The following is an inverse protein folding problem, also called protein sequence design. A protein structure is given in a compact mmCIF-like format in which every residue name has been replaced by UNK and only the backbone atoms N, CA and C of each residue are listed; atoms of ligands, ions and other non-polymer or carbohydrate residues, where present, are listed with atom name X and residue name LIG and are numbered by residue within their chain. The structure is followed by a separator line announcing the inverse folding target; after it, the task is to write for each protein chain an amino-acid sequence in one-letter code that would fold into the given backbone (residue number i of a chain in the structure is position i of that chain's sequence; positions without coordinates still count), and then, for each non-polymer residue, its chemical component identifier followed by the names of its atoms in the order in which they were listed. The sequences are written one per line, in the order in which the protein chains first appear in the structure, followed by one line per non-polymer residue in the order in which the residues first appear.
data_IF_800890433928
#
_entry.id   IF_800890433928
#
_cell.length_a   1.000
_cell.length_b   1.000
_cell.length_c   1.000
_cell.angle_alpha   90.00
_cell.angle_beta   90.00
_cell.angle_gamma   90.00
#
_symmetry.space_group_name_H-M   'P 1'
#
loop_
_entity.id
_entity.type
_entity.pdbx_description
1 polymer ?
#
# COMPACT_ATOMS: atom_id res chain seq x y z
N UNK A 1 -10.09 13.79 -24.71
CA UNK A 1 -8.80 12.62 -22.81
C UNK A 1 -10.15 12.45 -22.13
N UNK A 2 -10.70 11.25 -22.46
CA UNK A 2 -11.87 10.68 -21.28
C UNK A 2 -11.67 10.77 -19.82
N UNK A 3 -11.75 11.97 -19.13
CA UNK A 3 -11.88 12.34 -17.74
C UNK A 3 -12.37 10.77 -17.25
N UNK A 4 -11.64 10.37 -16.61
CA UNK A 4 -11.05 9.04 -15.24
C UNK A 4 -12.41 9.77 -14.47
N UNK A 5 -13.72 9.39 -14.00
CA UNK A 5 -14.37 9.88 -13.48
C UNK A 5 -13.96 9.07 -12.03
N UNK A 6 -13.41 8.79 -11.05
CA UNK A 6 -13.01 8.09 -10.23
C UNK A 6 -14.56 8.24 -9.02
N UNK A 7 -15.47 8.77 -9.29
CA UNK A 7 -16.48 8.85 -8.36
C UNK A 7 -17.03 7.61 -8.24
N UNK A 8 -17.45 7.20 -9.94
CA UNK A 8 -17.88 5.36 -9.52
C UNK A 8 -17.40 4.75 -8.99
N UNK A 9 -16.16 5.13 -8.02
CA UNK A 9 -15.22 3.57 -7.17
C UNK A 9 -15.30 4.13 -5.59
N UNK A 10 -16.17 5.12 -5.19
CA UNK A 10 -16.90 5.64 -3.90
C UNK A 10 -17.81 5.64 -3.40
N UNK A 11 -18.33 5.36 -1.89
CA UNK A 11 -19.33 5.79 -1.95
C UNK A 11 -20.06 7.06 -2.12
N UNK A 12 -21.47 7.57 -2.10
CA UNK A 12 -21.98 8.73 -2.67
C UNK A 12 -21.60 9.44 -1.36
N UNK A 13 -20.99 10.88 -1.53
CA UNK A 13 -21.15 11.90 -0.47
C UNK A 13 -19.29 11.57 0.26
N UNK A 14 -18.82 11.02 -0.62
CA UNK A 14 -17.06 10.61 -0.30
C UNK A 14 -16.39 11.47 -1.27
N UNK A 15 -15.41 12.46 -1.16
CA UNK A 15 -14.82 13.13 -1.89
C UNK A 15 -13.21 12.12 -2.62
N UNK A 16 -13.76 11.28 -3.88
CA UNK A 16 -12.79 10.35 -4.32
C UNK A 16 -11.53 10.98 -4.52
N UNK A 17 -11.19 12.15 -4.88
CA UNK A 17 -9.89 13.10 -5.11
C UNK A 17 -8.88 13.05 -3.98
N UNK A 18 -9.64 13.09 -2.25
CA UNK A 18 -9.29 13.10 -1.64
C UNK A 18 -8.59 12.00 -0.71
N UNK A 19 -9.47 11.09 -0.65
CA UNK A 19 -9.10 9.58 -0.73
C UNK A 19 -8.14 9.21 -1.62
N UNK A 20 -8.27 8.93 -2.83
CA UNK A 20 -7.00 9.11 -3.56
C UNK A 20 -5.79 9.27 -3.23
N UNK A 21 -5.69 11.05 -3.03
CA UNK A 21 -4.77 11.82 -2.48
C UNK A 21 -4.15 11.20 -1.26
N UNK A 22 -4.96 10.40 -0.54
CA UNK A 22 -4.59 9.86 1.06
C UNK A 22 -3.60 8.59 0.66
N UNK A 23 -4.22 7.80 -0.59
CA UNK A 23 -3.74 6.73 -0.50
C UNK A 23 -2.42 6.67 -1.20
N UNK A 24 -2.18 7.72 -1.83
CA UNK A 24 -0.46 8.02 -3.27
C UNK A 24 -0.14 8.56 -2.01
N UNK A 25 -0.15 9.65 -0.63
CA UNK A 25 0.94 9.69 0.02
C UNK A 25 1.35 8.93 1.07
N UNK A 26 0.16 7.94 1.61
CA UNK A 26 0.57 6.53 2.42
C UNK A 26 1.56 6.05 1.54
N UNK A 27 1.20 6.00 0.23
CA UNK A 27 2.23 4.67 -0.60
C UNK A 27 3.45 5.83 -0.75
N UNK A 28 3.51 6.57 -0.98
CA UNK A 28 4.89 7.46 -0.81
C UNK A 28 5.53 7.33 0.84
N UNK A 29 4.81 7.20 1.79
CA UNK A 29 5.18 7.15 2.90
C UNK A 29 6.01 5.93 3.46
N UNK A 30 5.31 4.76 2.73
CA UNK A 30 5.43 3.53 3.08
C UNK A 30 7.12 3.09 2.27
N UNK A 31 7.15 3.73 0.68
CA UNK A 31 8.54 3.62 -0.30
C UNK A 31 9.75 4.72 0.71
N UNK A 32 9.49 5.89 1.34
CA UNK A 32 10.38 6.58 2.26
C UNK A 32 11.09 5.49 3.10
N UNK A 33 9.78 5.38 4.02
CA UNK A 33 10.13 4.06 5.40
C UNK A 33 11.20 3.03 5.00
N UNK A 34 10.39 2.80 3.77
CA UNK A 34 11.74 1.25 3.04
C UNK A 34 13.03 1.55 2.99
N UNK A 35 13.42 2.87 2.55
CA UNK A 35 15.08 3.34 2.57
C UNK A 35 15.42 3.10 3.55
N UNK A 36 14.92 2.59 4.94
CA UNK A 36 15.56 2.13 5.90
C UNK A 36 16.73 1.01 6.08
N UNK A 37 16.07 -0.32 4.78
CA UNK A 37 16.77 -0.98 4.35
C UNK A 37 18.61 -0.62 3.91
N UNK A 38 18.20 0.54 2.79
CA UNK A 38 19.20 1.12 1.80
C UNK A 38 20.58 1.44 3.18
N UNK A 39 19.92 1.89 3.95
CA UNK A 39 20.45 3.28 5.19
C UNK A 39 21.48 2.08 6.09
N UNK A 40 20.90 0.95 6.09
CA UNK A 40 21.15 -0.40 7.03
C UNK A 40 21.92 -1.28 6.61
N UNK A 41 22.40 -1.42 5.29
CA UNK A 41 23.32 -1.98 4.12
C UNK A 41 24.58 -1.18 4.10
N UNK A 42 24.23 0.27 3.64
CA UNK A 42 25.07 1.51 3.81
C UNK A 42 26.11 1.50 4.79
N UNK A 43 25.26 1.49 5.99
CA UNK A 43 26.09 0.92 7.56
C UNK A 43 27.19 -0.11 7.86
N UNK A 44 26.52 -1.30 7.53
CA UNK A 44 26.99 -3.10 7.29
C UNK A 44 28.47 -3.08 6.33
N UNK A 45 28.56 -2.63 5.23
CA UNK A 45 29.18 -2.60 4.11
C UNK A 45 30.53 -1.16 4.79
N UNK A 46 30.23 -0.29 5.44
CA UNK A 46 31.46 0.81 5.99
C UNK A 46 31.94 0.04 7.25
N UNK A 47 30.75 -0.70 7.93
CA UNK A 47 31.65 -1.51 8.86
C UNK A 47 32.75 -2.25 8.25
N UNK A 48 32.17 -3.11 7.84
CA UNK A 48 33.36 -4.31 6.99
C UNK A 48 34.39 -3.99 6.42
N UNK A 49 34.17 -2.75 5.62
CA UNK A 49 35.40 -1.84 5.16
C UNK A 49 36.47 -1.29 6.16
N UNK A 50 35.69 -1.04 7.18
CA UNK A 50 36.78 -0.92 8.40
C UNK A 50 37.04 -1.78 9.09
N UNK A 51 36.97 -3.19 8.84
CA UNK A 51 37.19 -4.74 9.34
C UNK A 51 36.99 -4.66 10.52
N UNK A 52 36.10 -4.26 10.76
CA UNK A 52 35.14 -4.02 12.29
C UNK A 52 34.08 -5.03 11.97
N UNK A 53 33.68 -5.77 11.10
CA UNK A 53 32.76 -6.62 10.81
C UNK A 53 32.76 -8.79 10.63
N UNK A 54 32.38 -8.85 11.86
CA UNK A 54 33.09 -10.24 12.13
C UNK A 54 31.94 -11.04 11.39
N UNK A 55 30.95 -10.72 11.00
CA UNK A 55 30.17 -11.30 9.34
C UNK A 55 29.06 -10.75 8.96
N UNK A 56 29.00 -10.62 8.06
CA UNK A 56 27.96 -10.14 7.24
C UNK A 56 26.29 -10.59 7.56
N UNK A 57 25.55 -10.08 7.91
CA UNK A 57 24.03 -9.90 8.73
C UNK A 57 23.29 -10.74 7.28
N UNK A 58 22.67 -11.50 8.04
CA UNK A 58 21.61 -12.70 6.78
C UNK A 58 20.48 -11.15 6.39
N UNK A 59 20.82 -11.29 4.75
CA UNK A 59 19.51 -10.56 4.42
C UNK A 59 18.16 -10.29 5.00
N UNK A 60 17.40 -11.20 6.13
CA UNK A 60 16.55 -10.89 6.62
C UNK A 60 16.47 -10.40 7.96
N UNK A 61 17.48 -10.28 8.53
CA UNK A 61 18.11 -9.19 9.86
C UNK A 61 17.90 -7.68 8.75
N UNK A 62 19.06 -7.64 7.63
CA UNK A 62 19.09 -6.13 7.16
C UNK A 62 17.38 -5.70 6.91
N UNK A 63 17.06 -6.47 6.41
CA UNK A 63 15.44 -6.13 5.51
C UNK A 63 14.43 -5.33 6.86
N UNK A 64 14.88 -6.24 7.91
CA UNK A 64 14.10 -6.41 9.09
C UNK A 64 12.26 -5.37 9.03
N UNK A 65 12.14 -4.50 9.66
CA UNK A 65 10.85 -3.77 9.59
C UNK A 65 10.81 -2.78 8.44
N UNK A 66 11.88 -2.94 6.98
CA UNK A 66 11.38 -2.08 6.28
C UNK A 66 10.68 -2.31 5.06
N UNK A 67 9.73 -2.89 5.31
CA UNK A 67 8.66 -3.49 4.88
C UNK A 67 7.34 -3.26 5.40
N UNK A 68 7.48 -2.30 6.78
CA UNK A 68 5.99 -2.78 7.18
C UNK A 68 5.42 -1.12 7.14
N UNK A 69 5.63 -0.46 6.65
CA UNK A 69 4.66 0.54 5.76
C UNK A 69 3.86 -0.02 5.01
N UNK A 70 4.16 -0.87 4.15
CA UNK A 70 2.91 -1.52 3.04
C UNK A 70 2.19 -2.55 4.10
N UNK A 71 2.33 -3.02 4.79
CA UNK A 71 1.54 -4.19 5.72
C UNK A 71 0.27 -3.04 6.69
N UNK A 72 1.00 -2.00 7.22
CA UNK A 72 0.33 -0.95 7.75
C UNK A 72 -0.80 -0.45 6.45
N UNK A 73 -0.52 0.05 5.56
CA UNK A 73 -1.26 0.60 4.24
C UNK A 73 -1.96 -0.45 3.99
N UNK A 74 -1.98 -2.09 3.91
CA UNK A 74 -2.66 -2.86 3.49
C UNK A 74 -4.09 -3.03 4.89
N UNK A 75 -3.85 -3.01 5.89
CA UNK A 75 -4.40 -2.54 7.00
C UNK A 75 -5.37 -1.51 7.00
N UNK A 76 -4.69 -0.62 6.75
CA UNK A 76 -5.60 0.85 6.49
C UNK A 76 -6.69 0.58 5.23
N UNK A 77 -6.79 -0.18 4.38
CA UNK A 77 -7.38 0.26 3.63
C UNK A 77 -8.56 -1.30 3.31
N UNK A 78 -8.16 -1.96 3.96
CA UNK A 78 -9.18 -3.05 4.78
C UNK A 78 -9.93 -2.60 5.80
N UNK A 79 -9.60 -1.53 6.58
CA UNK A 79 -10.09 -0.78 7.79
C UNK A 79 -11.29 0.32 6.95
N UNK A 80 -10.51 0.88 6.05
CA UNK A 80 -11.63 1.65 5.11
C UNK A 80 -12.45 1.04 3.82
N UNK A 81 -12.01 -0.03 3.85
CA UNK A 81 -13.60 -0.69 3.06
C UNK A 81 -14.21 -1.12 4.30
N UNK A 82 -14.18 -1.27 5.46
CA UNK A 82 -15.12 -1.45 6.54
C UNK A 82 -15.93 -0.56 6.81
N UNK A 83 -15.10 0.88 6.86
CA UNK A 83 -15.82 2.17 6.56
C UNK A 83 -17.00 2.36 5.81
N UNK A 84 -16.46 2.20 4.79
CA UNK A 84 -17.28 2.46 3.52
C UNK A 84 -18.75 1.52 3.24
N UNK A 85 -17.94 0.27 4.01
CA UNK A 85 -19.24 -0.74 3.76
C UNK A 85 -20.09 -0.35 4.74
N UNK A 86 -20.08 0.21 6.55
CA UNK A 86 -20.75 0.93 7.10
C UNK A 86 -21.99 2.21 6.66
N UNK A 87 -20.78 2.80 6.31
CA UNK A 87 -21.76 4.45 5.53
C UNK A 87 -22.38 3.87 4.46
N UNK A 88 -22.89 2.88 3.99
CA UNK A 88 -23.72 2.00 2.80
C UNK A 88 -24.62 1.57 3.83
N UNK A 89 -24.68 1.55 5.05
CA UNK A 89 -25.99 1.03 5.37
C UNK A 89 -26.90 1.77 6.36
N UNK A 90 -25.64 2.55 6.78
CA UNK A 90 -26.06 3.92 7.50
C UNK A 90 -27.66 5.12 6.96
N UNK A 91 -27.45 4.79 5.71
CA UNK A 91 -28.07 5.64 4.70
C UNK A 91 -28.99 5.00 4.29
N UNK A 92 -30.09 4.60 4.95
CA UNK A 92 -31.35 3.74 4.27
C UNK A 92 -31.54 4.22 2.71
N UNK A 93 -31.96 5.57 2.49
CA UNK A 93 -31.87 5.79 0.76
C UNK A 93 -30.84 5.05 0.05
N UNK A 94 -30.08 5.46 0.27
CA UNK A 94 -28.59 4.57 -0.61
C UNK A 94 -29.17 3.39 -1.16
N UNK A 95 -29.89 2.05 0.21
CA UNK A 95 -29.61 0.88 -0.12
C UNK A 95 -31.00 0.65 -0.80
N UNK A 96 -32.04 1.77 -1.27
CA UNK A 96 -33.31 1.50 -2.46
C UNK A 96 -32.71 1.79 -3.13
N UNK A 97 -32.08 2.78 -3.90
CA UNK A 97 -31.25 2.91 -5.08
C UNK A 97 -30.08 2.19 -5.28
N UNK A 98 -29.14 1.44 -4.66
CA UNK A 98 -28.43 0.36 -4.89
C UNK A 98 -29.10 -1.01 -5.18
N UNK A 99 -30.27 -1.70 -4.35
CA UNK A 99 -31.43 -1.93 -4.96
C UNK A 99 -31.96 -2.16 -6.39
N UNK A 100 -31.49 -1.24 -7.28
CA UNK A 100 -31.66 -0.69 -8.32
C UNK A 100 -30.99 -1.07 -9.68
N UNK A 101 -29.59 -1.28 -8.96
CA UNK A 101 -28.57 -1.55 -9.68
C UNK A 101 -28.41 -3.00 -10.12
N UNK A 102 -28.39 -3.66 -11.32
CA UNK A 102 -28.34 -4.36 -11.67
C UNK A 102 -27.53 -5.82 -11.36
N UNK A 103 -26.32 -5.43 -10.57
CA UNK A 103 -25.35 -6.34 -10.39
C UNK A 103 -24.56 -6.28 -8.71
N UNK A 104 -24.87 -7.26 -7.85
CA UNK A 104 -23.69 -7.26 -6.84
C UNK A 104 -22.30 -6.79 -7.31
N UNK A 105 -22.20 -6.73 -8.39
CA UNK A 105 -20.40 -6.35 -8.78
C UNK A 105 -20.59 -4.80 -8.95
N UNK A 106 -21.45 -4.33 -9.21
CA UNK A 106 -21.51 -3.05 -8.99
C UNK A 106 -21.29 -2.11 -7.28
N UNK A 107 -22.36 -2.71 -6.80
CA UNK A 107 -22.37 -2.59 -5.32
C UNK A 107 -20.94 -2.56 -4.62
N UNK A 108 -20.10 -3.64 -5.66
CA UNK A 108 -18.54 -4.07 -4.52
C UNK A 108 -17.51 -2.80 -5.08
N UNK A 109 -17.81 -2.68 -6.29
CA UNK A 109 -17.05 -1.53 -6.90
C UNK A 109 -17.04 -0.30 -6.42
N UNK A 110 -18.36 0.34 -6.20
CA UNK A 110 -18.79 1.67 -5.71
C UNK A 110 -18.08 1.54 -4.40
N UNK A 111 -18.12 0.29 -3.62
CA UNK A 111 -17.94 0.81 -1.84
C UNK A 111 -16.45 0.16 -1.51
N UNK A 112 -15.71 -0.88 -2.23
CA UNK A 112 -14.61 -1.05 -2.36
C UNK A 112 -13.75 -0.95 -3.04
N UNK A 113 -14.11 -0.27 -4.21
CA UNK A 113 -13.01 -0.34 -5.69
C UNK A 113 -12.31 0.30 -5.30
N UNK A 114 -12.01 1.68 -4.38
CA UNK A 114 -10.45 2.28 -4.15
C UNK A 114 -9.61 1.47 -3.24
N UNK A 115 -10.28 1.73 -2.32
CA UNK A 115 -8.88 0.84 -1.35
C UNK A 115 -9.01 -0.53 -1.91
N UNK A 116 -9.57 -0.96 -2.42
CA UNK A 116 -9.00 -2.42 -3.04
C UNK A 116 -7.75 -2.74 -4.19
N UNK A 117 -8.07 -1.48 -5.33
CA UNK A 117 -7.19 -0.44 -6.00
C UNK A 117 -5.63 -0.33 -5.31
N UNK A 118 -6.03 0.32 -4.39
CA UNK A 118 -4.94 0.93 -2.86
C UNK A 118 -3.82 -0.31 -2.01
N UNK A 119 -5.12 -1.59 -1.97
CA UNK A 119 -4.02 -2.42 -1.53
C UNK A 119 -3.49 -3.54 -2.53
N UNK A 120 -4.20 -3.83 -3.71
CA UNK A 120 -3.35 -4.14 -4.45
C UNK A 120 -1.79 -3.72 -5.23
N UNK A 121 -1.75 -2.31 -5.14
CA UNK A 121 -0.76 -1.55 -5.85
C UNK A 121 0.25 -1.56 -4.64
N UNK A 122 0.02 -1.36 -3.19
CA UNK A 122 0.75 -1.79 -2.29
C UNK A 122 1.48 -3.07 -2.37
N UNK A 123 0.79 -4.25 -2.67
CA UNK A 123 1.27 -5.32 -2.76
C UNK A 123 2.49 -5.55 -4.16
N UNK A 124 2.09 -4.77 -5.04
CA UNK A 124 2.80 -5.05 -6.36
C UNK A 124 4.20 -3.78 -5.53
N UNK A 125 4.02 -2.96 -5.15
CA UNK A 125 4.94 -2.07 -4.87
C UNK A 125 6.03 -3.00 -3.94
N UNK A 126 5.65 -3.13 -3.02
CA UNK A 126 6.44 -4.34 -1.89
C UNK A 126 7.20 -5.41 -2.19
N UNK A 127 6.51 -6.14 -3.37
CA UNK A 127 7.05 -7.17 -4.35
C UNK A 127 8.35 -6.37 -4.83
N UNK A 128 8.34 -5.44 -5.86
CA UNK A 128 9.08 -5.00 -6.33
C UNK A 128 10.30 -4.29 -5.59
N UNK A 129 9.69 -3.79 -4.48
CA UNK A 129 11.08 -3.10 -3.80
C UNK A 129 11.73 -4.19 -2.91
N UNK A 130 11.15 -5.51 -2.45
CA UNK A 130 11.43 -6.66 -2.37
C UNK A 130 12.20 -7.48 -3.45
N UNK A 131 12.40 -7.39 -4.58
CA UNK A 131 12.99 -7.72 -5.30
C UNK A 131 14.74 -6.77 -5.44
N UNK A 132 14.54 -5.78 -5.68
CA UNK A 132 15.11 -4.69 -5.58
C UNK A 132 15.99 -4.62 -4.55
N UNK A 133 15.53 -5.09 -3.61
CA UNK A 133 16.98 -4.95 -2.21
C UNK A 133 17.24 -6.43 -2.28
N UNK A 134 16.66 -7.50 -2.51
CA UNK A 134 17.15 -8.52 -2.95
C UNK A 134 18.50 -8.27 -3.66
N UNK A 135 18.16 -7.68 -5.38
CA UNK A 135 19.60 -7.38 -5.92
C UNK A 135 20.56 -6.50 -5.67
N UNK A 136 20.21 -5.93 -5.13
CA UNK A 136 21.07 -4.64 -4.41
C UNK A 136 21.85 -5.71 -3.43
N UNK A 137 21.60 -6.20 -2.53
CA UNK A 137 22.09 -7.53 -1.44
C UNK A 137 22.86 -8.33 -2.16
N UNK A 138 22.64 -8.90 -3.27
CA UNK A 138 23.81 -9.93 -3.70
C UNK A 138 24.74 -9.37 -4.61
N UNK A 139 24.81 -8.00 -5.26
CA UNK A 139 25.93 -7.08 -5.74
C UNK A 139 26.66 -6.82 -4.93
N UNK A 140 26.13 -6.62 -3.47
CA UNK A 140 27.10 -6.28 -2.53
C UNK A 140 28.17 -6.93 -1.72
N UNK A 141 27.52 -7.83 -1.90
CA UNK A 141 28.02 -9.51 -1.34
C UNK A 141 29.03 -10.39 -2.06
N UNK A 142 28.87 -10.33 -3.47
CA UNK A 142 29.25 -11.10 -4.44
C UNK A 142 30.88 -9.39 -4.95
#
# INVERSE_FOLDING_TARGET
MKKYDLSCLVPPGVNAKEEAQAIVLGLAASVIFSFGFLIRLNKVCREAAAGAAESIPVFSKLLGNSLAGFVVMIIAMALLCIVHWHMHYKDSKSIYLLKRLPGKLELLRHTAGLPIAGAVLSIILALILFAVYFAVFNLYIW
#
